data_IF_324890180409
#
_entry.id   IF_324890180409
#
_cell.length_a   1.000
_cell.length_b   1.000
_cell.length_c   1.000
_cell.angle_alpha   90.00
_cell.angle_beta   90.00
_cell.angle_gamma   90.00
#
_symmetry.space_group_name_H-M   'P 1'
#
loop_
_entity.id
_entity.type
_entity.pdbx_description
1 polymer ?
#
# COMPACT_ATOMS: atom_id res chain seq x y z
N UNK A 1 -20.91 4.72 -3.24
CA UNK A 1 -20.68 5.28 -4.15
C UNK A 1 -22.26 5.95 -3.34
N UNK A 2 -22.21 7.49 -3.88
CA UNK A 2 -23.09 8.50 -3.65
C UNK A 2 -23.69 8.97 -4.97
N UNK A 3 -24.67 9.45 -5.18
CA UNK A 3 -25.39 10.37 -6.47
C UNK A 3 -26.13 11.30 -6.11
N UNK A 4 -26.33 12.62 -6.56
CA UNK A 4 -27.24 13.61 -7.02
C UNK A 4 -28.95 12.62 -7.32
N UNK A 5 -29.79 13.11 -6.54
CA UNK A 5 -31.06 12.89 -6.62
C UNK A 5 -31.12 12.55 -8.12
N UNK A 6 -31.51 13.36 -8.69
CA UNK A 6 -31.61 13.17 -10.21
C UNK A 6 -30.05 13.01 -11.06
N UNK A 7 -29.88 11.82 -11.79
CA UNK A 7 -28.59 11.83 -12.52
C UNK A 7 -28.76 11.31 -14.11
N UNK A 8 -29.77 11.82 -14.87
CA UNK A 8 -30.36 11.91 -16.10
C UNK A 8 -29.28 12.21 -17.00
N UNK A 9 -28.94 13.53 -16.22
CA UNK A 9 -27.47 13.81 -17.39
C UNK A 9 -26.26 13.87 -17.59
N UNK A 10 -26.00 13.10 -15.89
CA UNK A 10 -24.50 13.04 -15.82
C UNK A 10 -24.66 11.63 -16.71
N UNK A 11 -25.92 10.61 -16.40
CA UNK A 11 -25.30 9.39 -16.72
C UNK A 11 -25.29 9.28 -18.50
N UNK A 12 -26.01 10.30 -19.34
CA UNK A 12 -26.45 10.34 -20.71
C UNK A 12 -24.75 11.20 -21.19
N UNK A 13 -24.24 12.19 -20.25
CA UNK A 13 -22.66 12.46 -20.68
C UNK A 13 -21.59 11.80 -20.20
N UNK A 14 -21.83 10.30 -19.55
CA UNK A 14 -21.15 9.91 -19.10
C UNK A 14 -20.73 8.82 -20.20
N UNK A 15 -21.83 8.15 -20.56
CA UNK A 15 -21.90 7.42 -22.06
C UNK A 15 -21.24 7.78 -23.09
N UNK A 16 -21.54 9.38 -23.42
CA UNK A 16 -20.69 9.80 -24.54
C UNK A 16 -19.33 10.06 -24.06
N UNK A 17 -18.85 10.23 -22.99
CA UNK A 17 -17.78 10.46 -22.50
C UNK A 17 -16.81 9.37 -23.07
N UNK A 18 -17.59 7.81 -22.10
CA UNK A 18 -16.84 6.61 -22.56
C UNK A 18 -16.36 6.32 -24.04
N UNK A 19 -17.42 6.57 -24.98
CA UNK A 19 -17.17 6.31 -26.30
C UNK A 19 -15.58 6.65 -26.59
N UNK A 20 -15.44 7.74 -26.19
CA UNK A 20 -14.59 8.56 -26.40
C UNK A 20 -12.84 8.36 -25.39
N UNK A 21 -13.25 8.17 -24.09
CA UNK A 21 -12.06 7.58 -23.49
C UNK A 21 -11.33 6.43 -24.09
N UNK A 22 -9.74 6.80 -23.92
CA UNK A 22 -8.76 5.00 -24.30
C UNK A 22 -8.45 4.31 -23.40
N UNK A 23 -7.17 3.89 -23.85
CA UNK A 23 -6.53 2.70 -22.64
C UNK A 23 -5.76 4.21 -22.12
N UNK A 24 -5.28 4.19 -20.87
CA UNK A 24 -4.40 4.66 -20.47
C UNK A 24 -2.92 4.34 -20.66
N UNK A 25 -2.15 5.25 -21.48
CA UNK A 25 -0.25 4.81 -21.71
C UNK A 25 0.39 4.35 -20.87
N UNK A 26 1.11 3.42 -20.84
CA UNK A 26 1.65 2.77 -19.74
C UNK A 26 2.69 3.22 -20.23
N UNK A 27 3.42 4.23 -19.03
CA UNK A 27 4.27 5.25 -19.35
C UNK A 27 5.44 5.12 -17.83
N UNK A 28 5.27 3.89 -17.07
CA UNK A 28 5.83 3.79 -15.87
C UNK A 28 6.61 2.16 -15.68
N UNK A 29 7.26 2.35 -15.03
CA UNK A 29 8.07 0.67 -14.43
C UNK A 29 7.40 0.39 -13.26
N UNK A 30 6.98 -0.58 -12.59
CA UNK A 30 6.97 -1.41 -11.26
C UNK A 30 8.19 -1.92 -10.74
N UNK A 31 9.07 -1.78 -10.10
CA UNK A 31 9.99 -1.73 -9.66
C UNK A 31 10.18 -3.16 -8.56
N UNK A 32 8.72 -3.38 -8.53
CA UNK A 32 8.39 -4.63 -7.98
C UNK A 32 8.78 -6.28 -8.68
N UNK A 33 7.56 -5.47 -9.48
CA UNK A 33 6.78 -6.66 -10.53
C UNK A 33 7.61 -6.43 -11.80
N UNK A 34 8.17 -5.93 -11.88
CA UNK A 34 8.91 -5.40 -13.60
C UNK A 34 7.94 -5.28 -14.57
N UNK A 35 6.82 -4.77 -14.35
CA UNK A 35 6.00 -4.77 -15.34
C UNK A 35 5.75 -2.93 -15.76
N UNK A 36 5.09 -3.16 -17.03
CA UNK A 36 5.08 -1.20 -17.13
C UNK A 36 3.56 -1.16 -16.51
N UNK A 37 3.21 0.10 -16.23
CA UNK A 37 2.06 0.95 -15.75
C UNK A 37 1.14 2.29 -16.28
N UNK A 38 -0.07 2.39 -16.32
CA UNK A 38 0.04 3.52 -16.38
C UNK A 38 -0.14 4.54 -15.31
N UNK A 39 1.00 5.56 -15.02
CA UNK A 39 0.62 6.42 -14.17
C UNK A 39 -0.62 7.23 -13.92
N UNK A 40 -0.73 8.34 -12.84
CA UNK A 40 -1.55 8.86 -12.38
C UNK A 40 -2.15 9.80 -13.98
N UNK A 41 -0.93 10.58 -14.09
CA UNK A 41 -1.33 11.20 -15.14
C UNK A 41 -1.66 10.66 -16.73
N UNK A 42 -1.06 9.73 -17.10
CA UNK A 42 -1.71 9.00 -17.99
C UNK A 42 -3.21 8.45 -18.13
N UNK A 43 -3.64 8.12 -16.50
CA UNK A 43 -4.99 8.31 -17.04
C UNK A 43 -5.82 9.51 -16.89
N UNK A 44 -5.41 10.37 -16.21
CA UNK A 44 -5.99 11.79 -16.38
C UNK A 44 -6.00 12.21 -17.81
N UNK A 45 -4.89 12.10 -18.49
CA UNK A 45 -4.85 12.19 -20.02
C UNK A 45 -5.71 11.84 -20.88
N UNK A 46 -5.42 10.33 -20.96
CA UNK A 46 -7.00 9.48 -21.38
C UNK A 46 -8.17 9.80 -20.96
N UNK A 47 -8.48 10.42 -19.87
CA UNK A 47 -9.60 11.10 -19.76
C UNK A 47 -10.17 12.21 -19.85
N UNK A 48 -9.53 13.09 -19.64
CA UNK A 48 -9.78 14.41 -19.44
C UNK A 48 -10.24 15.60 -20.44
N UNK A 49 -10.33 14.85 -21.67
CA UNK A 49 -10.35 15.90 -22.78
C UNK A 49 -11.62 15.18 -22.85
N UNK A 50 -11.98 14.00 -23.40
CA UNK A 50 -13.07 13.15 -23.00
C UNK A 50 -14.38 13.90 -22.07
N UNK A 51 -14.17 13.85 -20.95
CA UNK A 51 -15.12 14.37 -19.80
C UNK A 51 -15.68 15.85 -19.78
N UNK A 52 -14.36 16.83 -20.31
CA UNK A 52 -14.66 18.34 -20.45
C UNK A 52 -15.51 18.79 -21.29
N UNK A 53 -15.26 17.60 -22.80
CA UNK A 53 -16.79 17.84 -23.83
C UNK A 53 -17.71 17.11 -23.63
N UNK A 54 -17.61 16.43 -22.85
CA UNK A 54 -19.58 15.78 -22.00
C UNK A 54 -19.60 16.70 -20.48
N UNK A 55 -19.10 18.31 -20.55
CA UNK A 55 -19.18 19.07 -19.38
C UNK A 55 -19.02 18.28 -17.90
N UNK A 56 -18.28 17.23 -17.80
CA UNK A 56 -17.94 16.65 -16.68
C UNK A 56 -16.28 17.12 -15.90
N UNK A 57 -16.52 16.89 -14.86
CA UNK A 57 -14.89 17.60 -14.22
C UNK A 57 -14.71 16.93 -12.91
N UNK A 58 -13.52 16.12 -13.09
CA UNK A 58 -13.44 15.70 -11.62
C UNK A 58 -12.51 15.93 -10.20
N UNK A 59 -13.28 15.98 -9.28
CA UNK A 59 -13.22 16.19 -7.95
C UNK A 59 -12.83 15.34 -6.99
N UNK A 60 -11.32 15.63 -6.45
CA UNK A 60 -10.79 14.65 -5.73
C UNK A 60 -9.91 15.58 -4.64
N UNK A 61 -11.15 14.96 -3.56
CA UNK A 61 -10.47 15.55 -1.74
C UNK A 61 -9.91 14.89 -1.52
N UNK A 62 -9.12 14.97 -0.11
CA UNK A 62 -8.76 14.41 1.03
C UNK A 62 -9.45 14.24 2.31
N UNK A 63 -10.29 13.52 3.17
CA UNK A 63 -11.02 14.07 4.11
C UNK A 63 -10.47 13.03 5.25
N UNK A 64 -9.93 13.29 6.21
CA UNK A 64 -8.83 12.49 7.48
C UNK A 64 -8.30 11.10 6.88
N UNK A 65 -8.42 9.45 7.07
CA UNK A 65 -7.82 9.02 6.05
C UNK A 65 -8.69 8.40 4.94
N UNK A 66 -9.44 9.29 4.00
CA UNK A 66 -10.13 8.89 3.28
C UNK A 66 -9.85 9.89 1.74
N UNK A 67 -10.11 9.39 0.41
CA UNK A 67 -9.99 10.13 -0.78
C UNK A 67 -11.81 9.98 -0.98
N UNK A 68 -12.34 10.72 -0.83
CA UNK A 68 -13.39 10.97 -2.12
C UNK A 68 -12.99 11.57 -3.66
N UNK A 69 -13.37 11.25 -4.52
CA UNK A 69 -13.79 11.26 -6.16
C UNK A 69 -15.18 11.35 -6.64
N UNK A 70 -15.24 12.46 -6.77
CA UNK A 70 -16.70 13.07 -7.52
C UNK A 70 -16.37 13.51 -9.35
N UNK A 71 -17.12 12.66 -9.85
CA UNK A 71 -17.84 13.05 -11.09
C UNK A 71 -18.84 14.00 -11.02
N UNK A 72 -18.47 15.59 -11.49
CA UNK A 72 -19.48 16.33 -11.33
C UNK A 72 -20.08 17.18 -12.97
N UNK A 73 -21.23 16.93 -13.27
CA UNK A 73 -21.65 17.12 -14.36
C UNK A 73 -21.65 18.90 -14.26
N UNK A 74 -21.68 19.56 -15.45
CA UNK A 74 -22.48 21.02 -15.37
C UNK A 74 -23.59 21.12 -15.22
N UNK A 75 -24.44 20.06 -15.04
CA UNK A 75 -26.08 20.49 -14.76
C UNK A 75 -25.99 20.70 -13.17
N UNK A 76 -25.21 19.96 -12.16
CA UNK A 76 -25.13 19.95 -11.18
C UNK A 76 -25.55 18.52 -10.36
N UNK A 77 -25.56 17.47 -11.15
CA UNK A 77 -25.85 15.86 -11.24
C UNK A 77 -24.42 15.83 -11.07
N UNK A 78 -23.92 14.86 -9.79
CA UNK A 78 -22.58 13.56 -9.75
C UNK A 78 -22.74 12.72 -9.41
N UNK A 79 -21.71 12.08 -9.81
CA UNK A 79 -21.51 10.68 -8.98
C UNK A 79 -20.06 10.33 -7.84
N UNK A 80 -20.26 9.89 -7.31
CA UNK A 80 -19.20 9.70 -5.98
C UNK A 80 -18.60 8.55 -5.48
N UNK A 81 -17.47 8.06 -5.40
CA UNK A 81 -16.94 7.29 -4.38
C UNK A 81 -15.90 7.80 -3.48
N UNK A 82 -15.85 6.89 -2.79
CA UNK A 82 -15.07 7.52 -1.36
C UNK A 82 -13.80 5.64 -1.09
N UNK A 83 -12.33 6.09 -1.15
CA UNK A 83 -11.61 4.94 -0.92
C UNK A 83 -11.20 5.20 0.43
N UNK A 84 -10.69 4.07 1.07
CA UNK A 84 -9.78 4.26 2.49
C UNK A 84 -8.37 4.42 2.27
N UNK A 85 -7.18 5.14 2.42
CA UNK A 85 -5.99 5.72 2.26
C UNK A 85 -5.31 4.47 3.05
N UNK A 86 -4.79 3.44 2.26
CA UNK A 86 -3.67 2.72 3.08
C UNK A 86 -2.40 2.99 3.07
N UNK A 87 -2.29 3.49 4.38
CA UNK A 87 -0.92 4.23 4.73
C UNK A 87 0.37 3.03 5.25
N UNK A 88 1.33 2.91 4.27
CA UNK A 88 2.26 1.59 4.86
C UNK A 88 3.13 2.26 5.83
N UNK A 89 3.23 3.68 6.20
CA UNK A 89 4.16 5.21 7.06
C UNK A 89 3.16 6.12 7.62
N UNK A 90 3.10 6.11 9.27
CA UNK A 90 2.02 7.42 9.28
C UNK A 90 3.09 8.41 9.37
N UNK A 91 3.55 8.86 8.31
CA UNK A 91 4.45 10.50 8.14
C UNK A 91 3.98 10.79 6.37
N UNK A 92 4.53 12.14 6.10
CA UNK A 92 3.93 12.68 5.25
C UNK A 92 4.31 12.26 4.26
N UNK A 93 5.20 11.27 3.84
CA UNK A 93 5.45 11.11 2.50
C UNK A 93 4.86 9.61 1.76
N UNK A 94 4.21 8.79 2.85
CA UNK A 94 3.67 7.43 3.02
C UNK A 94 2.32 8.02 2.77
N UNK A 95 1.84 9.36 3.43
CA UNK A 95 0.35 9.62 3.31
C UNK A 95 0.35 10.17 1.54
N UNK A 96 1.64 10.92 0.84
CA UNK A 96 1.46 11.45 -0.59
C UNK A 96 1.28 10.23 -1.53
N UNK A 97 2.06 8.92 -1.08
CA UNK A 97 2.50 8.48 -1.55
C UNK A 97 0.74 7.16 -1.91
N UNK A 98 0.22 7.23 -0.86
CA UNK A 98 -1.14 6.89 -0.69
C UNK A 98 -2.48 7.42 -0.85
N UNK A 99 -2.32 8.81 -1.51
CA UNK A 99 -3.11 9.18 -1.96
C UNK A 99 -2.96 9.42 -3.39
N UNK A 100 -1.75 9.83 -3.86
CA UNK A 100 -1.80 9.02 -5.56
C UNK A 100 -1.64 7.74 -6.29
N UNK A 101 -1.80 7.14 -5.41
CA UNK A 101 -2.29 5.22 -5.47
C UNK A 101 -3.82 5.75 -5.57
N UNK A 102 -4.01 5.90 -3.92
CA UNK A 102 -5.89 6.05 -4.52
C UNK A 102 -6.47 6.39 -5.39
N UNK A 103 -5.80 7.94 -6.18
CA UNK A 103 -6.04 8.41 -6.89
C UNK A 103 -6.52 7.78 -8.29
N UNK A 104 -5.61 7.29 -8.37
CA UNK A 104 -5.27 6.66 -9.68
C UNK A 104 -6.22 5.48 -9.82
N UNK A 105 -5.99 4.80 -9.14
CA UNK A 105 -7.18 3.25 -9.00
C UNK A 105 -8.78 4.09 -8.87
N UNK A 106 -8.83 4.76 -8.30
CA UNK A 106 -10.37 5.41 -7.70
C UNK A 106 -10.82 6.04 -9.38
N UNK A 107 -10.24 6.47 -9.56
CA UNK A 107 -10.57 7.47 -11.06
C UNK A 107 -10.30 5.92 -12.64
N UNK A 108 -9.78 5.39 -12.62
CA UNK A 108 -9.44 4.79 -13.44
C UNK A 108 -10.38 3.16 -13.07
N UNK A 109 -11.09 3.02 -11.59
CA UNK A 109 -12.43 1.99 -11.65
C UNK A 109 -13.90 2.79 -11.85
N UNK A 110 -13.74 4.47 -11.87
CA UNK A 110 -15.11 4.99 -12.08
C UNK A 110 -15.18 5.02 -13.54
N UNK A 111 -14.14 5.02 -14.37
CA UNK A 111 -13.80 4.91 -15.52
C UNK A 111 -13.68 4.04 -16.51
N UNK A 112 -14.17 3.01 -15.97
CA UNK A 112 -13.49 1.76 -16.27
C UNK A 112 -12.10 1.78 -17.30
N UNK A 113 -11.40 2.48 -16.82
CA UNK A 113 -9.89 2.30 -17.27
C UNK A 113 -9.44 1.11 -16.73
N UNK A 114 -8.76 -0.21 -17.44
CA UNK A 114 -8.05 -1.10 -17.52
C UNK A 114 -6.60 -0.40 -16.92
N UNK A 115 -6.36 -0.54 -15.48
CA UNK A 115 -4.95 -1.03 -15.01
C UNK A 115 -4.07 -2.05 -15.66
N UNK A 116 -2.58 -1.44 -15.98
CA UNK A 116 -2.11 -3.16 -16.02
C UNK A 116 -1.53 -3.52 -14.61
N UNK A 117 -2.00 -3.96 -14.45
CA UNK A 117 -2.50 -5.06 -13.02
C UNK A 117 -2.17 -6.04 -13.37
N UNK A 118 -1.09 -7.22 -13.57
CA UNK A 118 -0.81 -8.21 -13.89
C UNK A 118 -0.67 -9.08 -12.22
N UNK A 119 -1.71 -8.50 -11.43
CA UNK A 119 -2.52 -9.41 -10.82
C UNK A 119 -3.69 -10.31 -10.81
N UNK A 120 -3.42 -10.36 -12.34
CA UNK A 120 -3.70 -12.10 -12.94
C UNK A 120 -3.12 -12.98 -12.67
N UNK A 121 -1.59 -12.64 -12.31
CA UNK A 121 -0.78 -13.83 -12.00
C UNK A 121 -0.75 -13.79 -10.71
N UNK A 122 -1.18 -13.16 -9.29
CA UNK A 122 -1.20 -13.07 -7.95
C UNK A 122 -3.05 -13.70 -7.67
N UNK A 123 -3.46 -13.49 -8.27
CA UNK A 123 -5.21 -14.01 -8.60
C UNK A 123 -5.19 -15.24 -8.74
N UNK A 124 -4.05 -15.92 -9.91
CA UNK A 124 -4.29 -17.01 -10.66
C UNK A 124 -3.23 -17.91 -10.29
N UNK A 125 -2.18 -17.67 -9.63
CA UNK A 125 -1.46 -18.75 -9.08
C UNK A 125 -2.23 -18.80 -8.22
N UNK A 126 -2.02 -19.78 -6.58
CA UNK A 126 -2.84 -20.26 -5.91
C UNK A 126 -2.17 -19.19 -4.30
N UNK A 127 -2.93 -17.78 -4.50
CA UNK A 127 -2.69 -17.19 -3.27
C UNK A 127 -3.65 -18.09 -2.33
N UNK A 128 -2.51 -18.90 -1.87
CA UNK A 128 -3.06 -18.82 -0.32
C UNK A 128 -3.34 -18.00 0.21
N UNK A 129 -4.53 -17.32 0.04
CA UNK A 129 -5.22 -16.92 1.12
C UNK A 129 -5.55 -17.38 2.44
N UNK A 130 -4.50 -16.66 3.03
CA UNK A 130 -4.52 -16.31 4.41
C UNK A 130 -5.56 -15.43 4.96
N UNK A 131 -7.07 -15.28 4.82
CA UNK A 131 -7.92 -14.87 5.56
C UNK A 131 -7.16 -15.04 7.08
N UNK A 132 -7.47 -13.61 7.74
CA UNK A 132 -6.73 -13.46 8.89
C UNK A 132 -8.67 -13.71 9.36
N UNK A 133 -8.94 -14.83 9.99
CA UNK A 133 -10.02 -14.79 10.57
C UNK A 133 -10.10 -13.55 11.44
N UNK A 134 -10.90 -13.40 11.85
CA UNK A 134 -11.04 -12.18 13.05
C UNK A 134 -10.92 -13.28 14.12
N UNK A 135 -10.40 -12.58 15.52
CA UNK A 135 -10.21 -13.20 16.70
C UNK A 135 -11.53 -14.26 16.74
N UNK A 136 -11.52 -15.91 16.59
CA UNK A 136 -11.73 -16.32 17.61
C UNK A 136 -10.90 -17.96 17.52
N UNK A 137 -10.54 -18.40 18.73
CA UNK A 137 -9.63 -18.63 18.95
C UNK A 137 -9.36 -20.38 18.25
N UNK A 138 -8.17 -20.88 17.91
CA UNK A 138 -7.76 -22.28 17.68
C UNK A 138 -6.52 -22.66 17.10
N UNK A 139 -5.87 -23.52 18.11
CA UNK A 139 -4.19 -23.90 18.02
C UNK A 139 -3.52 -24.09 16.79
N UNK A 140 -2.81 -23.93 16.25
CA UNK A 140 -1.59 -24.69 16.18
C UNK A 140 -0.50 -24.39 15.06
N UNK A 141 0.45 -24.55 15.77
CA UNK A 141 2.08 -24.88 15.41
C UNK A 141 2.55 -24.27 14.32
N UNK A 142 3.07 -23.15 14.21
CA UNK A 142 3.62 -22.30 13.55
C UNK A 142 4.64 -21.64 14.43
N UNK A 143 5.92 -21.25 14.42
CA UNK A 143 6.70 -20.00 15.10
C UNK A 143 6.49 -18.89 14.46
N UNK A 144 5.97 -17.70 15.17
CA UNK A 144 5.95 -16.61 14.24
C UNK A 144 6.49 -16.00 14.14
N UNK A 145 8.21 -16.51 14.29
CA UNK A 145 9.09 -15.16 13.94
C UNK A 145 10.06 -15.93 12.80
N UNK A 146 9.60 -17.18 12.34
CA UNK A 146 10.14 -17.57 11.29
C UNK A 146 10.23 -17.28 9.76
N UNK A 147 9.73 -15.66 9.50
CA UNK A 147 9.42 -15.39 8.43
C UNK A 147 9.73 -14.08 8.65
N UNK A 148 10.26 -13.68 9.97
CA UNK A 148 10.50 -12.14 10.22
C UNK A 148 11.68 -11.94 9.30
N UNK A 149 12.02 -10.76 8.43
CA UNK A 149 13.02 -10.16 7.68
C UNK A 149 13.79 -9.36 8.21
N UNK A 150 15.08 -9.22 8.50
CA UNK A 150 15.99 -8.41 9.74
C UNK A 150 15.95 -6.96 8.96
N UNK A 151 15.98 -5.84 9.73
CA UNK A 151 16.52 -4.27 8.97
C UNK A 151 16.82 -3.78 9.82
N UNK A 152 18.47 -3.80 10.02
CA UNK A 152 19.21 -3.39 11.12
C UNK A 152 19.93 -2.33 10.56
N UNK A 153 19.66 -1.35 9.62
CA UNK A 153 20.26 -0.49 7.96
C UNK A 153 20.62 -0.84 7.23
N UNK A 154 20.94 -0.15 6.52
CA UNK A 154 21.31 -0.27 4.99
C UNK A 154 23.01 -0.55 4.77
N UNK A 155 23.92 -0.59 5.96
CA UNK A 155 24.97 -1.02 6.52
C UNK A 155 25.63 -2.53 7.08
N UNK A 156 24.35 -3.05 7.40
CA UNK A 156 24.43 -4.16 8.64
C UNK A 156 24.54 -5.21 7.40
N UNK A 157 25.10 -6.43 7.65
CA UNK A 157 24.90 -7.68 6.81
C UNK A 157 23.68 -8.49 7.09
N UNK A 158 22.91 -8.11 8.21
CA UNK A 158 21.87 -8.72 8.71
C UNK A 158 20.27 -8.20 8.00
N UNK A 159 20.76 -6.65 7.52
CA UNK A 159 19.67 -6.62 6.53
C UNK A 159 19.44 -7.69 5.22
N UNK A 160 17.88 -7.76 5.20
CA UNK A 160 17.41 -8.63 4.13
C UNK A 160 17.77 -10.14 4.56
N UNK A 161 18.33 -10.39 5.37
CA UNK A 161 18.22 -12.26 6.32
C UNK A 161 17.07 -12.18 7.24
N UNK A 162 16.60 -13.99 6.87
CA UNK A 162 15.55 -14.30 8.31
C UNK A 162 16.25 -13.82 9.21
N UNK A 163 15.28 -13.87 10.74
CA UNK A 163 15.74 -14.33 11.84
C UNK A 163 15.98 -15.71 12.45
N UNK A 164 15.50 -16.88 11.79
CA UNK A 164 15.54 -18.06 12.25
C UNK A 164 16.99 -18.25 11.28
N UNK A 165 17.60 -17.53 10.45
CA UNK A 165 18.33 -18.13 9.55
C UNK A 165 20.07 -18.01 10.14
N UNK A 166 19.41 -17.44 11.65
CA UNK A 166 20.90 -17.35 12.17
C UNK A 166 20.83 -17.63 13.51
N UNK A 167 22.02 -18.36 14.27
CA UNK A 167 21.78 -18.44 15.50
C UNK A 167 21.83 -17.95 16.61
N UNK A 168 20.77 -18.44 17.76
CA UNK A 168 20.34 -17.63 18.81
C UNK A 168 21.70 -16.86 19.88
N UNK A 169 22.81 -17.28 19.47
CA UNK A 169 23.76 -16.96 20.54
C UNK A 169 24.67 -15.81 19.59
N UNK A 170 24.83 -15.99 18.33
CA UNK A 170 24.87 -14.64 17.15
C UNK A 170 23.74 -13.76 17.48
N UNK A 171 22.33 -13.78 17.49
CA UNK A 171 21.74 -12.88 17.59
C UNK A 171 21.67 -11.70 19.15
N UNK A 172 21.84 -13.10 20.11
CA UNK A 172 22.13 -12.24 20.88
C UNK A 172 23.20 -11.27 21.41
N UNK A 173 24.30 -11.72 20.86
CA UNK A 173 25.20 -11.05 20.82
C UNK A 173 25.46 -9.78 20.14
N UNK A 174 24.35 -10.10 19.14
CA UNK A 174 24.69 -8.68 17.90
C UNK A 174 23.93 -7.77 18.35
N UNK A 175 22.61 -7.87 19.58
CA UNK A 175 21.80 -6.81 20.29
C UNK A 175 22.74 -6.69 21.54
N UNK A 176 23.17 -7.52 22.19
CA UNK A 176 24.60 -6.76 23.34
C UNK A 176 25.72 -5.78 22.99
N UNK A 177 26.39 -6.33 21.33
CA UNK A 177 26.63 -5.20 21.30
C UNK A 177 26.54 -4.05 20.57
N UNK A 178 25.58 -4.25 19.90
CA UNK A 178 24.23 -2.59 19.88
C UNK A 178 24.35 -1.97 21.09
N UNK A 179 23.79 -2.36 21.81
CA UNK A 179 23.32 -1.92 23.10
C UNK A 179 24.13 -1.33 24.03
N UNK A 180 25.51 -2.11 23.85
CA UNK A 180 26.78 -1.51 24.79
C UNK A 180 27.48 -0.13 24.08
N UNK A 181 27.62 -0.55 22.64
CA UNK A 181 27.91 0.84 21.78
C UNK A 181 27.19 2.00 22.24
N UNK A 182 26.04 1.90 22.27
CA UNK A 182 24.74 3.12 22.30
C UNK A 182 25.29 3.48 23.59
N UNK A 183 25.34 2.56 24.72
CA UNK A 183 25.77 2.94 26.03
C UNK A 183 27.09 3.48 26.38
N UNK A 184 28.00 3.07 25.86
CA UNK A 184 29.32 3.75 25.72
C UNK A 184 29.68 5.07 25.38
N UNK A 185 29.05 5.17 23.91
CA UNK A 185 29.15 6.35 23.23
C UNK A 185 28.33 7.19 23.42
N UNK A 186 27.00 7.35 24.39
CA UNK A 186 26.28 8.30 24.72
C UNK A 186 24.87 8.61 23.91
N UNK A 187 25.21 7.43 23.09
CA UNK A 187 24.18 7.66 21.78
C UNK A 187 22.60 7.29 21.80
N UNK A 188 21.51 7.72 21.69
CA UNK A 188 19.82 7.16 21.26
C UNK A 188 20.45 5.77 19.52
N UNK A 189 19.53 4.50 19.78
CA UNK A 189 19.75 3.75 18.94
C UNK A 189 18.40 4.71 17.96
N UNK A 190 18.94 3.97 16.97
CA UNK A 190 17.72 4.33 15.72
C UNK A 190 16.71 3.90 16.00
N UNK A 191 15.42 3.83 15.30
CA UNK A 191 14.28 3.14 15.20
C UNK A 191 14.37 1.68 15.13
N UNK A 192 14.83 1.75 13.44
CA UNK A 192 15.26 -0.08 13.25
C UNK A 192 16.01 -0.18 14.00
N UNK A 193 17.16 0.07 14.47
CA UNK A 193 17.37 -0.64 15.04
C UNK A 193 17.49 -0.94 16.90
N UNK A 194 16.49 0.26 17.28
CA UNK A 194 15.50 -0.45 18.45
C UNK A 194 14.29 -1.76 18.29
N UNK A 195 13.26 -1.43 16.89
CA UNK A 195 12.96 -2.47 16.40
C UNK A 195 13.63 -4.26 16.61
N UNK A 196 14.64 -3.81 15.67
CA UNK A 196 15.62 -5.33 15.76
C UNK A 196 15.64 -5.67 16.86
N UNK A 197 16.10 -5.13 17.98
CA UNK A 197 16.49 -5.74 19.55
C UNK A 197 15.12 -5.90 19.94
N UNK A 198 14.40 -5.24 19.78
CA UNK A 198 12.85 -5.95 20.68
C UNK A 198 12.77 -7.37 20.33
N UNK A 199 12.56 -7.37 18.36
CA UNK A 199 12.21 -8.58 18.12
C UNK A 199 13.42 -9.45 18.33
N UNK A 200 14.53 -9.72 18.55
CA UNK A 200 15.28 -10.45 18.77
C UNK A 200 14.99 -10.97 20.31
N UNK A 201 14.90 -10.25 21.24
CA UNK A 201 14.27 -10.19 22.57
C UNK A 201 13.14 -11.31 22.41
N UNK A 202 12.12 -10.94 21.48
CA UNK A 202 10.89 -11.64 21.69
C UNK A 202 11.13 -13.36 21.16
N UNK A 203 11.98 -13.20 20.10
CA UNK A 203 12.26 -14.99 19.12
C UNK A 203 12.74 -15.55 20.41
N UNK A 204 14.33 -14.86 21.16
CA UNK A 204 14.95 -15.57 22.31
C UNK A 204 13.61 -16.30 23.03
N UNK A 205 12.73 -15.64 23.96
CA UNK A 205 12.38 -16.28 24.44
C UNK A 205 10.91 -17.09 23.93
N UNK A 206 10.43 -16.63 22.99
CA UNK A 206 9.70 -18.07 22.03
C UNK A 206 10.61 -19.10 22.06
N UNK A 207 12.07 -19.40 21.56
CA UNK A 207 12.68 -20.27 21.93
C UNK A 207 13.20 -21.19 23.23
N UNK A 208 12.95 -20.46 24.10
CA UNK A 208 13.34 -20.72 25.62
C UNK A 208 14.87 -20.68 25.49
N UNK A 209 15.41 -19.79 24.85
CA UNK A 209 17.01 -19.32 24.89
C UNK A 209 16.93 -18.48 26.12
N UNK A 210 16.67 -17.83 26.28
CA UNK A 210 16.33 -16.48 27.34
C UNK A 210 15.26 -16.72 27.97
N UNK A 211 15.50 -16.60 29.86
CA UNK A 211 14.39 -16.42 30.91
C UNK A 211 13.45 -15.17 30.64
N UNK A 212 12.23 -15.78 30.89
CA UNK A 212 11.03 -15.20 30.76
C UNK A 212 11.24 -13.35 31.48
#
# INVERSE_FOLDING_TARGET
>A
MKTSNEIANIAKALCEAQKKINHATKDSKNPHFKNDYASLEAVIDATKASLLEQGIVVVQSVEGSTLETRLQHSSGEFFESTINLLMTKNDMQGLGSSITYARRYQLAAMLNISQADDDGNAASQPQNQKTQPSKAVDVMTGNPFDDYTINAGPNSKLTGTKLKDHSPEFLLKTVESSEKWHKDNNKTPHKNTKEFSEMVHAYLKHIDFLPF
#
